data_IF_419013393741
#
_entry.id   IF_419013393741
#
_cell.length_a   1.000
_cell.length_b   1.000
_cell.length_c   1.000
_cell.angle_alpha   90.00
_cell.angle_beta   90.00
_cell.angle_gamma   90.00
#
_symmetry.space_group_name_H-M   'P 1'
#
loop_
_entity.id
_entity.type
_entity.pdbx_description
1 polymer ?
#
# COMPACT_ATOMS: atom_id res chain seq x y z
N UNK A 1 7.88 15.78 9.48
CA UNK A 1 7.12 14.89 7.80
C UNK A 1 6.21 13.86 8.55
N UNK A 2 5.00 13.57 7.80
CA UNK A 2 4.48 12.67 7.93
C UNK A 2 4.90 11.29 6.80
N UNK A 3 4.34 10.03 7.32
CA UNK A 3 4.73 9.24 6.11
C UNK A 3 3.40 9.09 5.29
N UNK A 4 3.83 8.74 3.62
CA UNK A 4 2.74 8.67 2.88
C UNK A 4 2.28 7.14 2.27
N UNK A 5 1.14 6.62 2.60
CA UNK A 5 0.83 5.36 2.20
C UNK A 5 -0.15 5.73 1.27
N UNK A 6 0.26 4.48 -0.26
CA UNK A 6 -0.66 4.54 -0.96
C UNK A 6 -0.89 3.46 -1.38
N UNK A 7 -2.76 2.62 -0.92
CA UNK A 7 -2.38 1.58 -0.68
C UNK A 7 -4.07 1.09 -1.33
N UNK A 8 -4.68 -0.06 -1.37
CA UNK A 8 -5.99 -0.07 -2.53
C UNK A 8 -5.70 -1.46 -3.16
N UNK A 9 -6.45 -2.04 -3.61
CA UNK A 9 -6.93 -2.90 -4.24
C UNK A 9 -5.99 -3.54 -5.40
N UNK A 10 -5.39 -4.80 -5.53
CA UNK A 10 -4.17 -4.64 -7.37
C UNK A 10 -4.70 -4.15 -8.15
N UNK A 11 -4.14 -3.50 -9.20
CA UNK A 11 -4.28 -2.73 -10.19
C UNK A 11 -4.91 -1.76 -10.15
N UNK A 12 -5.07 -0.87 -9.28
CA UNK A 12 -5.32 0.83 -9.33
C UNK A 12 -3.78 1.48 -9.91
N UNK A 13 -3.20 1.41 -10.21
CA UNK A 13 -2.22 2.01 -10.76
C UNK A 13 -1.36 2.56 -9.66
N UNK A 14 -1.06 2.19 -8.79
CA UNK A 14 -0.56 2.63 -7.20
C UNK A 14 1.23 3.00 -7.45
N UNK A 15 1.69 1.78 -7.70
CA UNK A 15 3.39 2.04 -8.53
C UNK A 15 3.74 2.55 -9.70
N UNK A 16 3.04 3.04 -10.35
CA UNK A 16 2.54 4.21 -11.20
C UNK A 16 2.51 5.37 -10.61
N UNK A 17 1.29 5.53 -9.98
CA UNK A 17 1.48 7.20 -8.91
C UNK A 17 2.38 7.34 -7.92
N UNK A 18 3.02 6.17 -7.35
CA UNK A 18 3.95 6.60 -6.40
C UNK A 18 5.40 6.92 -7.49
N UNK A 19 5.73 6.73 -8.28
CA UNK A 19 6.54 6.90 -9.39
C UNK A 19 7.17 8.22 -9.92
N UNK A 20 5.42 8.57 -10.32
CA UNK A 20 5.06 9.88 -10.94
C UNK A 20 5.16 10.86 -9.90
N UNK A 21 4.65 10.75 -8.35
CA UNK A 21 5.00 11.32 -7.21
C UNK A 21 6.32 11.64 -7.11
N UNK A 22 7.41 10.73 -7.16
CA UNK A 22 8.33 10.76 -6.64
C UNK A 22 9.36 11.14 -7.90
N UNK A 23 9.25 11.18 -9.16
CA UNK A 23 10.10 12.31 -10.03
C UNK A 23 9.31 13.60 -9.53
N UNK A 24 8.18 13.98 -9.63
CA UNK A 24 7.97 15.50 -9.18
C UNK A 24 8.23 16.33 -7.94
N UNK A 25 8.19 15.17 -6.72
CA UNK A 25 8.82 15.67 -5.57
C UNK A 25 10.49 15.85 -5.59
N UNK A 26 11.31 15.04 -6.64
CA UNK A 26 12.54 15.63 -7.02
C UNK A 26 12.62 16.57 -7.87
N UNK A 27 11.92 17.02 -8.81
CA UNK A 27 12.03 18.15 -9.41
C UNK A 27 12.01 19.25 -8.20
N UNK A 28 10.79 19.34 -7.83
CA UNK A 28 10.74 20.43 -6.92
C UNK A 28 11.79 20.32 -5.43
N UNK A 29 12.32 19.57 -4.97
CA UNK A 29 13.49 19.60 -4.14
C UNK A 29 14.56 20.30 -4.86
N UNK A 30 14.98 20.33 -6.34
CA UNK A 30 16.26 20.81 -6.90
C UNK A 30 15.96 22.24 -6.63
N UNK A 31 14.53 22.56 -6.61
CA UNK A 31 14.28 24.24 -6.71
C UNK A 31 14.41 24.70 -5.03
N UNK A 32 13.89 23.98 -4.24
CA UNK A 32 13.26 24.55 -3.12
C UNK A 32 13.80 24.15 -1.78
N UNK A 33 14.91 23.21 -1.78
CA UNK A 33 15.73 22.80 -0.82
C UNK A 33 14.84 21.44 0.24
N UNK A 34 14.31 21.26 -0.12
CA UNK A 34 12.81 20.20 0.26
C UNK A 34 14.05 18.66 0.29
N UNK A 35 13.80 18.16 1.63
CA UNK A 35 13.62 16.92 1.71
C UNK A 35 13.32 16.05 1.17
N UNK A 36 13.69 15.40 0.30
CA UNK A 36 13.75 14.09 -0.50
C UNK A 36 12.84 12.95 0.24
N UNK A 37 11.84 12.10 0.19
CA UNK A 37 11.22 11.50 0.89
C UNK A 37 11.91 9.91 0.46
N UNK A 38 12.61 8.89 1.57
CA UNK A 38 12.54 7.33 0.92
C UNK A 38 11.29 6.83 0.33
N UNK A 39 12.17 5.97 -0.74
CA UNK A 39 10.80 5.57 -1.37
C UNK A 39 10.67 3.88 -0.83
N UNK A 40 9.41 3.31 -0.38
CA UNK A 40 9.26 1.65 -0.26
C UNK A 40 8.73 1.25 -1.08
N UNK A 41 9.06 0.50 -1.95
CA UNK A 41 8.77 -0.09 -3.39
C UNK A 41 7.91 -1.51 -2.85
N UNK A 42 6.73 -1.55 -3.24
CA UNK A 42 5.98 -2.96 -2.79
C UNK A 42 6.99 -4.02 -3.03
N UNK A 43 6.72 -4.54 -1.57
CA UNK A 43 7.24 -5.28 -0.83
C UNK A 43 7.28 -6.83 -1.72
N UNK A 44 6.39 -7.00 -1.53
CA UNK A 44 5.40 -8.06 -1.99
C UNK A 44 6.12 -8.59 -3.05
N UNK A 45 6.46 -7.65 -4.76
CA UNK A 45 6.98 -8.49 -5.68
C UNK A 45 8.42 -9.05 -4.88
N UNK A 46 8.94 -8.78 -4.28
CA UNK A 46 10.34 -9.10 -3.65
C UNK A 46 10.09 -10.59 -2.83
N UNK A 47 9.13 -10.63 -1.76
CA UNK A 47 8.91 -11.67 -1.09
C UNK A 47 8.52 -12.91 -2.32
N UNK A 48 7.45 -12.39 -3.35
CA UNK A 48 7.35 -13.67 -4.41
C UNK A 48 8.32 -14.03 -4.63
N UNK A 49 9.87 -13.52 -5.10
CA UNK A 49 10.56 -13.78 -6.27
C UNK A 49 11.61 -14.73 -4.74
N UNK A 50 11.45 -13.93 -4.04
CA UNK A 50 12.80 -14.40 -2.90
C UNK A 50 12.57 -15.64 -2.18
N UNK A 51 11.15 -16.07 -2.01
CA UNK A 51 10.61 -17.08 -1.10
C UNK A 51 9.72 -17.84 -2.89
N UNK A 52 10.00 -18.10 -3.72
CA UNK A 52 9.60 -18.67 -4.75
C UNK A 52 7.76 -19.28 -4.40
N UNK A 53 7.26 -18.08 -4.36
CA UNK A 53 5.66 -18.48 -4.53
C UNK A 53 5.09 -18.17 -5.64
N UNK A 54 4.31 -18.97 -6.04
CA UNK A 54 3.71 -18.93 -7.67
C UNK A 54 1.81 -18.50 -7.40
N UNK A 55 1.70 -17.96 -8.39
CA UNK A 55 0.54 -17.56 -8.46
C UNK A 55 -0.79 -18.90 -7.72
N UNK A 56 -0.32 -19.97 -8.33
CA UNK A 56 -1.10 -21.12 -7.77
C UNK A 56 -1.19 -21.21 -5.83
N UNK A 57 0.25 -20.92 -5.55
CA UNK A 57 0.15 -21.25 -4.14
C UNK A 57 -0.45 -20.37 -3.56
N UNK A 58 -1.06 -19.01 -4.07
CA UNK A 58 -1.98 -18.01 -3.70
C UNK A 58 -3.09 -18.51 -3.94
N UNK A 59 -3.67 -18.96 -4.80
CA UNK A 59 -5.32 -19.16 -5.07
C UNK A 59 -5.74 -20.52 -4.41
N UNK A 60 -4.79 -21.58 -4.54
CA UNK A 60 -5.14 -22.95 -4.18
C UNK A 60 -4.87 -23.32 -2.74
N UNK A 61 -4.86 -22.35 -1.85
CA UNK A 61 -3.73 -23.13 -0.55
C UNK A 61 -3.73 -21.79 0.02
N UNK A 62 -5.16 -21.64 0.96
CA UNK A 62 -5.26 -21.03 1.91
C UNK A 62 -3.56 -21.20 3.14
N UNK A 63 -3.10 -22.13 2.96
CA UNK A 63 -1.85 -22.69 4.47
C UNK A 63 -0.63 -21.53 3.46
N UNK A 64 -0.38 -21.63 2.36
CA UNK A 64 0.71 -20.94 1.34
C UNK A 64 -0.05 -19.15 1.13
N UNK A 65 -1.31 -19.19 1.07
CA UNK A 65 -1.50 -17.84 1.02
C UNK A 65 -1.31 -17.06 2.41
N UNK A 66 -1.87 -17.64 3.42
CA UNK A 66 -1.44 -16.69 4.53
C UNK A 66 0.10 -17.00 5.02
N UNK A 67 1.16 -17.86 4.95
CA UNK A 67 2.30 -17.63 4.88
C UNK A 67 3.26 -16.45 4.09
N UNK A 68 2.58 -16.46 2.70
CA UNK A 68 2.61 -15.22 1.77
C UNK A 68 2.12 -13.80 2.29
N UNK A 69 1.59 -13.76 3.39
CA UNK A 69 1.15 -12.52 3.84
C UNK A 69 1.72 -12.35 4.72
N UNK A 70 1.97 -13.10 5.73
CA UNK A 70 3.16 -12.92 6.61
C UNK A 70 4.29 -12.63 6.07
N UNK A 71 4.90 -12.92 5.23
CA UNK A 71 5.97 -12.90 5.07
C UNK A 71 6.27 -11.19 4.44
N UNK A 72 5.16 -10.68 4.02
CA UNK A 72 4.91 -9.74 3.20
C UNK A 72 5.02 -8.49 4.58
N UNK A 73 4.10 -8.73 5.61
CA UNK A 73 3.90 -8.24 6.58
C UNK A 73 5.37 -7.70 7.38
N UNK A 74 5.78 -8.97 7.58
CA UNK A 74 7.32 -9.11 8.11
C UNK A 74 8.22 -8.25 7.03
N UNK A 75 8.09 -8.23 5.86
CA UNK A 75 8.93 -7.48 5.14
C UNK A 75 8.60 -6.12 4.68
N UNK A 76 7.69 -5.79 5.09
CA UNK A 76 7.01 -4.32 5.04
C UNK A 76 7.62 -4.14 6.56
N UNK A 77 7.33 -4.05 8.04
CA UNK A 77 7.73 -3.52 8.89
C UNK A 77 9.58 -3.33 9.13
N UNK A 78 10.20 -4.37 8.27
CA UNK A 78 11.58 -4.43 8.06
C UNK A 78 11.62 -2.82 7.23
N UNK A 79 11.48 -2.81 6.03
CA UNK A 79 11.46 -1.58 4.95
C UNK A 79 11.36 -0.78 5.91
N UNK A 80 9.86 -0.72 6.01
CA UNK A 80 9.89 0.84 7.26
C UNK A 80 10.59 1.03 8.87
N UNK A 81 11.08 -0.36 9.11
CA UNK A 81 12.16 0.10 10.46
C UNK A 81 13.27 0.74 9.77
N UNK A 82 14.00 0.35 8.58
CA UNK A 82 15.01 0.72 7.82
C UNK A 82 15.42 1.87 7.34
N UNK A 83 14.22 2.73 6.91
CA UNK A 83 13.97 4.11 6.96
C UNK A 83 14.12 4.95 7.58
N UNK A 84 13.27 4.20 8.58
CA UNK A 84 13.09 5.17 10.03
C UNK A 84 14.38 5.75 10.33
N UNK A 85 15.36 4.58 10.51
CA UNK A 85 16.64 3.95 10.77
C UNK A 85 18.12 5.27 10.49
N UNK A 86 17.60 5.43 8.94
CA UNK A 86 18.37 5.59 8.48
C UNK A 86 18.48 7.75 8.27
N UNK A 87 17.97 7.82 8.97
CA UNK A 87 18.18 9.44 9.50
C UNK A 87 16.80 9.76 10.25
N UNK A 88 16.70 10.32 11.51
CA UNK A 88 15.69 11.01 12.36
C UNK A 88 14.70 12.35 11.31
N UNK A 89 15.32 12.72 10.17
CA UNK A 89 14.61 13.67 9.83
C UNK A 89 13.83 13.19 8.30
N UNK A 90 13.89 11.74 7.95
CA UNK A 90 13.45 11.47 6.72
C UNK A 90 11.97 10.86 6.99
N UNK A 91 11.44 10.66 6.20
CA UNK A 91 9.87 10.53 6.25
C UNK A 91 10.28 9.55 5.00
N UNK A 92 8.68 9.50 4.26
CA UNK A 92 8.87 7.97 3.09
C UNK A 92 7.55 8.05 2.42
N UNK A 93 7.46 7.39 1.47
CA UNK A 93 6.18 7.30 0.74
C UNK A 93 6.69 5.55 0.24
N UNK A 94 5.06 4.99 0.90
CA UNK A 94 5.48 3.47 0.49
C UNK A 94 4.20 2.93 -0.44
N UNK A 95 4.54 2.42 -1.66
CA UNK A 95 3.83 1.63 -2.69
C UNK A 95 3.80 0.52 -1.80
N UNK A 96 1.80 0.85 -1.09
CA UNK A 96 1.69 -0.64 -0.30
C UNK A 96 1.82 -0.18 0.95
N UNK A 97 0.86 -0.87 2.15
CA UNK A 97 1.60 -0.57 3.73
C UNK A 97 1.06 -1.71 4.08
N UNK A 98 1.24 -2.08 5.28
CA UNK A 98 1.33 -3.22 6.38
C UNK A 98 -0.15 -3.29 6.26
N UNK A 99 -0.87 -2.89 6.17
CA UNK A 99 -2.45 -2.86 6.06
C UNK A 99 -2.66 -4.13 4.77
N UNK A 100 -2.08 -3.77 3.51
CA UNK A 100 -2.56 -4.56 2.02
C UNK A 100 -2.17 -6.36 2.67
N UNK A 101 -1.63 -6.93 2.93
CA UNK A 101 -1.52 -8.23 3.48
C UNK A 101 -2.42 -8.47 4.12
N UNK A 102 -2.74 -8.10 5.20
CA UNK A 102 -3.77 -8.00 6.48
C UNK A 102 -5.51 -8.57 5.31
N UNK A 103 -5.48 -7.21 4.46
CA UNK A 103 -6.59 -7.43 3.79
C UNK A 103 -6.58 -8.72 2.28
N UNK A 104 -5.33 -8.85 1.67
CA UNK A 104 -5.30 -9.85 1.23
C UNK A 104 -5.59 -11.46 2.25
N UNK A 105 -4.99 -11.73 3.01
CA UNK A 105 -5.01 -12.27 4.23
C UNK A 105 -6.66 -12.74 4.62
N UNK A 106 -7.07 -11.94 4.53
CA UNK A 106 -8.87 -12.01 5.50
C UNK A 106 -9.60 -12.53 3.39
N UNK A 107 -9.17 -12.22 2.69
CA UNK A 107 -9.37 -12.31 1.11
C UNK A 107 -9.43 -13.86 0.95
N UNK A 108 -8.40 -14.42 1.00
CA UNK A 108 -7.07 -15.53 0.30
C UNK A 108 -7.73 -16.52 1.78
N UNK A 109 -7.75 -16.54 3.16
CA UNK A 109 -7.43 -17.70 4.01
C UNK A 109 -8.52 -17.24 5.03
N UNK A 110 -9.73 -16.26 5.12
CA UNK A 110 -10.61 -15.75 5.75
C UNK A 110 -10.74 -14.78 7.12
N UNK A 111 -11.06 -14.56 7.98
CA UNK A 111 -11.42 -13.80 8.82
C UNK A 111 -10.37 -13.58 10.13
N UNK A 112 -10.00 -15.28 10.27
CA UNK A 112 -9.21 -15.81 11.82
C UNK A 112 -8.19 -15.47 11.30
N UNK A 113 -7.85 -15.86 10.06
CA UNK A 113 -5.90 -15.65 10.14
C UNK A 113 -5.97 -14.14 9.82
N UNK A 114 -6.95 -13.19 9.55
CA UNK A 114 -6.34 -11.65 9.49
C UNK A 114 -6.24 -11.45 10.80
N UNK A 115 -7.44 -11.67 11.40
CA UNK A 115 -7.69 -11.18 13.17
C UNK A 115 -6.49 -11.54 14.07
N UNK A 116 -5.76 -13.05 13.29
CA UNK A 116 -4.24 -13.37 13.54
C UNK A 116 -3.15 -12.38 13.80
N UNK A 117 -3.62 -11.75 12.21
CA UNK A 117 -2.02 -11.04 11.84
C UNK A 117 -2.50 -9.57 12.42
N UNK A 118 -3.41 -9.38 12.86
CA UNK A 118 -4.05 -8.06 13.36
C UNK A 118 -3.61 -7.64 15.10
N UNK A 119 -3.22 -9.00 15.28
CA UNK A 119 -2.38 -9.02 16.97
C UNK A 119 -1.01 -9.16 16.97
N UNK A 120 -0.49 -9.36 15.46
CA UNK A 120 0.81 -9.77 16.00
C UNK A 120 1.61 -8.49 15.96
N UNK A 121 2.91 -8.42 16.33
CA UNK A 121 4.03 -7.34 17.18
C UNK A 121 4.05 -6.90 15.91
N UNK A 122 4.15 -7.37 14.37
CA UNK A 122 4.57 -6.75 12.84
C UNK A 122 3.51 -5.37 13.12
N UNK A 123 1.48 -6.10 12.87
CA UNK A 123 0.72 -5.38 12.71
C UNK A 123 0.75 -3.70 13.47
N UNK A 124 1.29 -4.27 14.93
CA UNK A 124 1.29 -3.01 15.97
C UNK A 124 2.00 -2.30 15.99
N UNK A 125 3.54 -2.66 15.53
CA UNK A 125 4.47 -1.36 15.20
C UNK A 125 3.98 -0.66 13.60
N UNK A 126 3.02 -1.08 12.30
CA UNK A 126 3.03 -0.71 11.62
C UNK A 126 1.68 -0.27 11.77
N UNK A 127 0.67 -0.26 12.37
CA UNK A 127 -0.29 0.31 12.91
C UNK A 127 0.15 1.84 13.28
N UNK A 128 0.52 1.88 14.39
CA UNK A 128 1.13 3.23 14.92
C UNK A 128 2.14 3.91 14.09
N UNK A 129 2.22 3.67 12.68
CA UNK A 129 2.82 4.88 11.87
C UNK A 129 1.74 5.32 10.89
N UNK A 130 0.45 4.08 10.70
CA UNK A 130 -0.09 4.41 9.36
C UNK A 130 -1.17 5.73 10.09
N UNK A 131 -1.40 5.43 11.45
CA UNK A 131 -2.04 6.57 12.21
C UNK A 131 -1.79 7.84 12.31
N UNK A 132 -0.36 8.06 11.90
CA UNK A 132 0.12 9.09 12.04
C UNK A 132 0.64 9.78 11.00
N UNK A 133 0.57 9.08 10.11
CA UNK A 133 0.76 8.87 8.76
C UNK A 133 -0.44 9.54 7.71
N UNK A 134 -0.25 9.94 6.36
CA UNK A 134 -1.31 10.24 5.37
C UNK A 134 -1.56 8.83 4.37
N UNK A 135 -2.47 8.54 4.63
CA UNK A 135 -3.02 7.03 4.09
C UNK A 135 -3.60 7.54 3.04
N UNK A 136 -3.97 7.09 2.05
CA UNK A 136 -4.43 7.77 0.50
C UNK A 136 -4.58 6.02 -0.31
N UNK A 137 -6.54 5.38 -0.21
CA UNK A 137 -6.83 4.66 -0.72
C UNK A 137 -7.24 5.07 -2.37
N UNK A 138 -6.19 4.22 -3.11
CA UNK A 138 -6.56 4.44 -4.76
C UNK A 138 -7.90 3.64 -4.73
N UNK A 139 -9.18 3.85 -5.28
CA UNK A 139 -10.37 3.20 -5.19
C UNK A 139 -10.13 2.28 -6.49
N UNK A 140 -10.51 1.24 -6.13
CA UNK A 140 -11.01 -0.22 -6.80
C UNK A 140 -12.12 -0.07 -8.33
N UNK A 141 -11.91 -0.70 -9.20
CA UNK A 141 -12.84 -0.78 -10.96
C UNK A 141 -12.88 0.09 -11.41
N UNK A 142 -10.94 0.44 -11.54
CA UNK A 142 -10.72 0.94 -12.96
C UNK A 142 -10.51 0.47 -13.93
N UNK A 143 -11.47 0.94 -15.09
CA UNK A 143 -11.48 0.77 -16.52
C UNK A 143 -10.76 0.77 -17.45
N UNK A 144 -9.05 1.45 -17.21
CA UNK A 144 -8.38 1.07 -18.06
C UNK A 144 -7.16 0.75 -17.66
N UNK A 145 -7.28 -0.39 -16.70
CA UNK A 145 -6.20 -1.30 -16.35
C UNK A 145 -6.46 -2.62 -17.27
N UNK A 146 -5.20 -3.12 -17.90
CA UNK A 146 -5.19 -4.38 -19.01
C UNK A 146 -4.29 -5.06 -18.07
N UNK A 147 -4.61 -6.48 -18.31
CA UNK A 147 -3.88 -7.81 -17.92
C UNK A 147 -2.91 -7.85 -18.40
N UNK A 148 -1.56 -8.05 -18.00
CA UNK A 148 -0.40 -7.89 -18.30
C UNK A 148 0.50 -9.27 -18.06
N UNK A 149 -0.40 -10.42 -17.52
CA UNK A 149 -0.17 -11.56 -17.85
C UNK A 149 0.48 -11.40 -16.23
N UNK A 150 1.02 -10.71 -15.70
CA UNK A 150 2.40 -11.02 -14.41
C UNK A 150 1.68 -10.02 -13.17
N UNK A 151 0.51 -9.55 -13.15
CA UNK A 151 -0.23 -9.03 -11.98
C UNK A 151 -1.22 -9.94 -11.49
N UNK A 152 -1.71 -9.91 -10.52
CA UNK A 152 -2.91 -11.04 -9.89
C UNK A 152 -3.91 -10.04 -10.33
N UNK A 153 -4.68 -10.29 -11.27
CA UNK A 153 -6.14 -9.39 -11.66
C UNK A 153 -7.10 -10.40 -10.97
N UNK A 154 -8.28 -9.39 -10.45
CA UNK A 154 -9.01 -9.58 -9.20
C UNK A 154 -10.15 -10.82 -10.72
N UNK A 155 -10.77 -11.73 -10.38
CA UNK A 155 -11.44 -12.61 -10.73
C UNK A 155 -12.91 -11.49 -11.81
N UNK A 156 -13.37 -11.00 -11.66
CA UNK A 156 -14.50 -9.76 -11.45
C UNK A 156 -14.51 -8.36 -10.75
N UNK A 157 -15.32 -7.54 -11.44
CA UNK A 157 -15.54 -6.58 -10.69
C UNK A 157 -15.96 -6.51 -9.06
N UNK A 158 -16.66 -7.65 -8.54
CA UNK A 158 -17.60 -7.83 -7.34
C UNK A 158 -16.14 -8.16 -6.25
N UNK A 159 -15.05 -9.03 -7.00
CA UNK A 159 -14.01 -9.56 -6.29
C UNK A 159 -13.12 -8.18 -5.77
N UNK A 160 -13.28 -7.30 -6.79
CA UNK A 160 -12.38 -5.89 -6.85
C UNK A 160 -12.94 -4.97 -5.48
N UNK A 161 -14.01 -4.59 -6.19
CA UNK A 161 -14.73 -4.14 -4.60
C UNK A 161 -15.21 -4.88 -3.38
N UNK A 162 -15.10 -6.00 -3.36
CA UNK A 162 -14.64 -6.98 -2.15
C UNK A 162 -13.25 -6.42 -1.01
N UNK A 163 -12.88 -6.30 -2.38
CA UNK A 163 -10.97 -6.10 -1.64
C UNK A 163 -11.12 -4.76 -1.37
N UNK A 164 -11.63 -3.87 -1.71
CA UNK A 164 -11.80 -2.40 -1.80
C UNK A 164 -12.55 -2.32 -0.87
N UNK A 165 -13.70 -2.90 -0.54
CA UNK A 165 -14.68 -2.30 0.89
C UNK A 165 -13.81 -3.16 2.19
N UNK A 166 -13.09 -4.04 1.86
CA UNK A 166 -12.35 -4.78 3.30
C UNK A 166 -11.63 -3.51 3.62
N UNK A 167 -10.35 -3.44 2.93
CA UNK A 167 -9.66 -1.86 3.19
C UNK A 167 -9.91 -0.71 3.75
N UNK A 168 -11.34 -0.28 3.15
CA UNK A 168 -11.92 0.83 3.82
C UNK A 168 -12.54 0.65 5.23
N UNK A 169 -13.25 -0.60 5.28
CA UNK A 169 -13.43 -1.13 6.72
C UNK A 169 -12.55 -1.39 7.75
N UNK A 170 -11.44 -1.63 7.38
CA UNK A 170 -10.09 -2.35 7.76
C UNK A 170 -9.49 -0.93 8.68
N UNK A 171 -9.56 0.16 7.69
CA UNK A 171 -9.24 1.56 8.36
C UNK A 171 -9.83 2.11 9.28
N UNK A 172 -11.33 2.31 9.20
CA UNK A 172 -12.32 2.81 9.61
C UNK A 172 -12.43 2.11 11.40
N UNK A 173 -12.33 0.75 11.47
CA UNK A 173 -12.40 -0.09 12.38
C UNK A 173 -11.03 -0.22 13.39
N UNK A 174 -10.22 0.30 12.44
CA UNK A 174 -8.36 0.72 13.18
C UNK A 174 -8.45 2.00 13.66
N UNK A 175 -9.49 2.86 13.47
CA UNK A 175 -9.04 4.68 13.45
C UNK A 175 -7.71 5.32 12.95
N UNK A 176 -7.39 4.69 11.41
CA UNK A 176 -6.35 5.22 10.64
C UNK A 176 -7.52 6.09 9.50
N UNK A 177 -7.16 6.96 10.00
CA UNK A 177 -7.71 8.34 8.84
C UNK A 177 -7.39 8.12 7.50
N UNK A 178 -8.13 8.35 6.56
CA UNK A 178 -7.18 7.92 5.01
C UNK A 178 -8.83 8.75 4.00
N UNK A 179 -8.02 9.26 3.00
CA UNK A 179 -8.42 9.78 1.78
C UNK A 179 -8.59 9.13 0.52
N UNK A 180 -9.40 9.13 -0.50
CA UNK A 180 -10.02 8.31 -1.13
C UNK A 180 -9.08 8.62 -2.57
N UNK A 181 -8.55 8.60 -3.80
CA UNK A 181 -8.28 8.75 -5.01
C UNK A 181 -9.70 7.96 -5.54
N UNK A 182 -10.39 8.67 -6.15
CA UNK A 182 -11.84 8.04 -7.11
C UNK A 182 -10.87 7.03 -8.11
N UNK A 183 -11.56 6.48 -8.62
CA UNK A 183 -11.12 5.25 -9.97
C UNK A 183 -11.73 5.99 -11.28
N UNK A 184 -12.34 7.16 -11.17
CA UNK A 184 -12.49 8.09 -12.31
C UNK A 184 -11.58 9.34 -12.72
N UNK A 185 -10.51 9.27 -11.64
CA UNK A 185 -9.77 10.35 -11.94
C UNK A 185 -8.25 9.67 -12.47
N UNK A 186 -8.85 9.90 -14.26
CA UNK A 186 -7.92 8.77 -14.86
C UNK A 186 -6.80 9.46 -15.45
N UNK A 187 -6.55 10.81 -15.27
CA UNK A 187 -5.17 11.83 -15.13
C UNK A 187 -4.55 10.94 -14.36
N UNK A 188 -3.12 11.05 -14.57
CA UNK A 188 -2.18 10.69 -13.69
C UNK A 188 -1.44 12.06 -12.90
N UNK A 189 -1.53 13.33 -13.88
CA UNK A 189 -1.13 14.28 -13.60
C UNK A 189 -2.22 15.35 -11.67
N UNK A 190 -3.75 14.73 -11.97
CA UNK A 190 -4.40 14.85 -11.02
C UNK A 190 -4.21 13.90 -10.10
N UNK A 191 -3.72 12.86 -10.01
CA UNK A 191 -4.03 11.52 -9.20
C UNK A 191 -2.86 12.06 -8.31
N UNK A 192 -1.41 13.05 -9.21
CA UNK A 192 -0.06 13.08 -8.49
C UNK A 192 -0.21 14.73 -7.83
N UNK A 193 -1.23 15.70 -8.28
CA UNK A 193 -1.56 16.70 -7.20
C UNK A 193 -2.36 16.40 -6.38
N UNK A 194 -3.16 15.60 -6.19
CA UNK A 194 -4.04 15.27 -5.14
C UNK A 194 -3.06 14.51 -3.39
N UNK A 195 -2.02 13.64 -4.43
CA UNK A 195 -1.18 13.30 -2.90
C UNK A 195 -0.08 14.17 -2.80
N UNK A 196 0.60 15.30 -3.94
CA UNK A 196 0.69 16.61 -3.28
C UNK A 196 0.27 18.10 -2.54
N UNK A 197 -0.95 17.91 -2.79
CA UNK A 197 -1.65 18.69 -2.06
C UNK A 197 -2.06 18.07 -0.22
N UNK A 198 -2.21 16.81 -0.24
CA UNK A 198 -2.06 15.80 0.39
C UNK A 198 -0.83 16.24 1.68
N UNK A 199 0.30 16.15 1.10
CA UNK A 199 1.56 16.33 1.45
C UNK A 199 1.53 17.85 2.01
N UNK A 200 1.01 18.66 1.45
CA UNK A 200 1.25 19.90 2.16
C UNK A 200 0.43 20.47 3.35
N UNK A 201 -0.62 19.88 2.90
CA UNK A 201 -1.94 19.92 4.05
C UNK A 201 -1.71 19.99 5.28
N UNK A 202 -0.98 18.21 5.00
CA UNK A 202 -0.12 18.10 6.40
C UNK A 202 1.24 19.30 6.92
N UNK A 203 1.98 19.73 6.34
CA UNK A 203 2.98 20.75 6.96
C UNK A 203 2.22 21.94 7.47
N UNK A 204 1.13 22.18 7.34
CA UNK A 204 0.10 23.71 8.05
C UNK A 204 -0.35 23.05 9.26
#
# INVERSE_FOLDING_TARGET
MKNVYIIGAQSTGKTTLVNAVECKLEETAKNDGWQRPFIIREVARTVLKDKYFSREDISESPKRALQLQEHILAAQLRAETAATALNASNWYICDRSGLDPIVYARYFVGEDAAAAMLTSEAWLGLEGRMKKGIVIVCEAGCTWLIDDGVRLMPKDMEEWMCVDTAFRDLLKTRGIHFSIISKDTTDLNERVEYVEKAIQDALQ
#
